data_IF_135712057733
#
_entry.id   IF_135712057733
#
_cell.length_a   1.000
_cell.length_b   1.000
_cell.length_c   1.000
_cell.angle_alpha   90.00
_cell.angle_beta   90.00
_cell.angle_gamma   90.00
#
_symmetry.space_group_name_H-M   'P 1'
#
loop_
_entity.id
_entity.type
_entity.pdbx_description
1 polymer ?
#
# COMPACT_ATOMS: atom_id res chain seq x y z
N UNK A 1 9.47 20.87 14.22
CA UNK A 1 10.04 22.06 15.14
C UNK A 1 10.54 20.73 16.63
N UNK A 2 11.61 21.18 17.01
CA UNK A 2 12.31 20.14 18.18
C UNK A 2 12.51 20.74 19.49
N UNK A 3 12.01 20.53 20.73
CA UNK A 3 12.36 21.34 22.00
C UNK A 3 12.31 20.42 22.87
N UNK A 4 13.31 20.68 24.13
CA UNK A 4 12.98 20.09 25.12
C UNK A 4 12.08 21.02 26.31
N UNK A 5 11.38 20.43 27.14
CA UNK A 5 10.64 20.48 28.23
C UNK A 5 11.12 20.23 29.46
N UNK A 6 11.29 21.32 30.10
CA UNK A 6 11.45 20.33 31.74
C UNK A 6 10.49 19.82 33.12
N UNK A 7 10.25 18.54 32.62
CA UNK A 7 8.45 18.12 33.37
C UNK A 7 8.74 18.67 34.51
N UNK A 8 8.27 18.78 35.49
CA UNK A 8 7.49 18.98 36.57
C UNK A 8 7.43 17.71 37.59
N UNK A 9 8.00 18.27 38.83
CA UNK A 9 7.56 16.38 39.47
C UNK A 9 6.08 16.47 39.75
N UNK A 10 5.34 15.21 39.30
CA UNK A 10 4.16 14.75 38.95
C UNK A 10 3.85 13.50 40.04
N UNK A 11 3.18 13.57 41.23
CA UNK A 11 3.14 12.98 42.02
C UNK A 11 2.46 11.29 41.47
N UNK A 12 2.30 10.36 42.19
CA UNK A 12 2.38 9.15 41.94
C UNK A 12 0.69 9.39 41.40
N UNK A 13 -0.35 8.72 40.56
CA UNK A 13 -1.15 8.79 40.26
C UNK A 13 -1.70 10.56 40.00
N UNK A 14 -1.16 11.23 39.81
CA UNK A 14 -1.71 12.54 40.10
C UNK A 14 -1.52 13.15 37.97
N UNK A 15 -2.22 14.09 38.07
CA UNK A 15 -2.12 14.98 36.90
C UNK A 15 -1.53 16.19 36.94
N UNK A 16 -0.56 16.93 35.67
CA UNK A 16 -0.17 18.18 35.91
C UNK A 16 -0.23 18.70 34.36
N UNK A 17 -0.77 19.97 34.22
CA UNK A 17 -0.95 20.99 32.49
C UNK A 17 0.50 21.12 32.71
N UNK A 18 0.74 21.51 30.89
CA UNK A 18 1.92 22.26 30.66
C UNK A 18 1.60 22.67 29.26
N UNK A 19 1.68 23.93 29.40
CA UNK A 19 1.11 24.76 27.63
C UNK A 19 2.71 24.28 27.02
N UNK A 20 2.26 23.94 25.55
CA UNK A 20 3.19 23.62 24.45
C UNK A 20 3.12 24.64 23.39
N UNK A 21 4.13 25.21 23.63
CA UNK A 21 3.95 27.13 22.67
C UNK A 21 4.44 26.35 21.60
N UNK A 22 4.08 25.62 20.60
CA UNK A 22 4.49 25.06 19.04
C UNK A 22 3.92 25.76 17.77
N UNK A 23 4.69 26.23 17.10
CA UNK A 23 3.80 26.30 15.48
C UNK A 23 3.55 25.65 14.81
N UNK A 24 2.15 25.10 14.53
CA UNK A 24 1.57 23.92 13.91
C UNK A 24 1.43 24.65 12.75
N UNK A 25 2.19 23.55 11.80
CA UNK A 25 2.23 23.50 10.15
C UNK A 25 0.40 23.44 9.61
N UNK A 26 0.26 24.31 8.68
CA UNK A 26 -1.37 24.87 7.80
C UNK A 26 -1.53 23.04 7.05
N UNK A 27 -0.46 23.07 6.77
CA UNK A 27 -0.63 21.36 5.48
C UNK A 27 0.52 20.07 5.70
N UNK A 28 -0.03 19.26 5.94
CA UNK A 28 0.75 18.12 5.68
C UNK A 28 0.02 17.29 7.20
N UNK A 29 0.39 15.95 7.42
CA UNK A 29 0.54 15.00 8.85
C UNK A 29 1.27 15.75 9.54
N UNK A 30 0.76 16.30 10.69
CA UNK A 30 1.71 16.74 11.54
C UNK A 30 1.00 15.71 13.19
N UNK A 31 2.55 15.41 13.48
CA UNK A 31 2.47 14.48 14.46
C UNK A 31 2.98 15.08 15.91
N UNK A 32 2.67 15.34 17.44
CA UNK A 32 3.90 15.76 18.26
C UNK A 32 3.99 14.69 18.66
N UNK A 33 5.27 14.17 18.79
CA UNK A 33 5.95 13.19 19.53
C UNK A 33 6.68 13.29 20.91
N UNK A 34 6.10 13.03 22.08
CA UNK A 34 7.34 13.47 22.95
C UNK A 34 7.69 12.09 23.52
N UNK A 35 8.74 12.31 24.01
CA UNK A 35 9.51 11.69 24.57
C UNK A 35 10.33 12.10 25.42
N UNK A 36 9.86 11.06 26.75
CA UNK A 36 10.32 11.10 28.29
C UNK A 36 12.11 10.63 28.59
N UNK A 37 12.47 11.24 28.96
CA UNK A 37 14.23 11.56 28.77
C UNK A 37 14.17 11.59 30.18
N UNK A 38 15.47 10.33 30.77
CA UNK A 38 16.06 10.14 32.49
C UNK A 38 16.98 11.08 32.59
N UNK A 39 16.85 11.87 33.09
CA UNK A 39 17.39 13.23 33.83
C UNK A 39 18.50 12.93 34.92
N UNK A 40 18.72 11.58 35.42
CA UNK A 40 19.23 11.27 36.43
C UNK A 40 19.89 9.84 36.21
N UNK A 41 20.72 9.34 36.49
CA UNK A 41 20.87 7.94 36.41
C UNK A 41 20.47 7.34 37.61
N UNK A 42 20.40 5.76 37.03
CA UNK A 42 19.53 5.40 38.07
C UNK A 42 20.30 3.75 37.89
N UNK A 43 19.59 2.82 39.26
CA UNK A 43 20.16 1.60 38.88
C UNK A 43 20.08 0.79 37.75
N UNK A 44 20.98 0.31 36.88
CA UNK A 44 20.75 -0.68 35.53
C UNK A 44 20.58 0.46 34.43
N UNK A 45 20.20 2.07 34.54
CA UNK A 45 19.66 2.92 33.43
C UNK A 45 20.42 3.93 33.44
N UNK A 46 20.96 4.36 32.46
CA UNK A 46 22.48 5.52 32.40
C UNK A 46 21.16 6.89 32.00
N UNK A 47 21.87 7.74 32.67
CA UNK A 47 21.07 8.76 32.45
C UNK A 47 21.25 9.29 30.92
N UNK A 48 20.22 9.85 30.49
CA UNK A 48 19.83 10.35 29.20
C UNK A 48 18.72 8.56 27.99
N UNK A 49 18.32 7.71 29.07
CA UNK A 49 17.66 6.72 28.11
C UNK A 49 16.29 7.12 28.53
N UNK A 50 15.79 6.66 27.24
CA UNK A 50 14.71 7.09 26.37
C UNK A 50 13.65 6.07 27.73
N UNK A 51 13.01 6.56 28.34
CA UNK A 51 11.51 5.85 29.38
C UNK A 51 10.30 5.50 28.78
N UNK A 52 10.10 6.08 27.47
CA UNK A 52 8.85 5.81 26.55
C UNK A 52 8.47 7.50 25.61
N UNK A 53 7.71 6.87 25.12
CA UNK A 53 6.91 8.30 24.42
C UNK A 53 5.30 7.78 23.93
N UNK A 54 4.94 9.17 24.13
CA UNK A 54 3.83 9.25 23.36
C UNK A 54 3.77 9.82 21.86
N UNK A 55 2.39 9.97 21.45
CA UNK A 55 2.65 10.06 19.73
C UNK A 55 1.35 11.11 19.39
N UNK A 56 0.67 12.19 19.29
CA UNK A 56 -0.54 12.63 19.15
C UNK A 56 -0.71 13.59 17.27
N UNK A 57 -1.76 13.00 16.62
CA UNK A 57 -1.96 13.70 15.86
C UNK A 57 -2.76 15.02 16.09
N UNK A 58 -2.51 15.78 15.40
CA UNK A 58 -2.23 17.48 15.40
C UNK A 58 -3.58 18.07 14.50
N UNK A 59 -4.59 18.34 14.54
CA UNK A 59 -5.43 18.83 13.61
C UNK A 59 -4.94 20.04 12.83
N UNK A 60 -5.13 20.20 11.73
CA UNK A 60 -4.61 21.66 11.10
C UNK A 60 -5.37 21.83 9.38
N UNK A 61 -5.30 22.64 8.41
CA UNK A 61 -6.03 23.06 7.66
C UNK A 61 -6.06 21.99 6.93
N UNK A 62 -4.96 21.48 6.31
CA UNK A 62 -5.04 20.31 5.79
C UNK A 62 -4.37 19.34 5.57
N UNK A 63 -4.16 17.76 6.63
CA UNK A 63 -3.71 16.76 7.29
C UNK A 63 -3.63 15.77 5.85
N UNK A 64 -3.79 15.71 4.47
CA UNK A 64 -3.15 15.31 3.65
C UNK A 64 -1.91 15.24 3.57
N UNK A 65 -1.27 14.00 3.34
CA UNK A 65 0.29 13.57 3.06
C UNK A 65 0.15 14.57 2.03
N UNK A 66 1.42 15.72 2.08
CA UNK A 66 1.85 16.15 0.71
C UNK A 66 2.35 15.93 -0.53
N UNK A 67 3.55 14.77 -0.26
CA UNK A 67 3.28 13.80 -1.67
C UNK A 67 2.76 13.28 -1.86
N UNK A 68 1.84 12.80 -1.23
CA UNK A 68 0.47 12.21 -2.40
C UNK A 68 -0.12 13.40 -2.76
N UNK A 69 -0.12 14.12 -2.30
CA UNK A 69 -1.11 15.34 -2.77
C UNK A 69 -0.51 15.75 -4.34
N UNK A 70 0.80 16.11 -3.96
CA UNK A 70 1.91 16.57 -5.40
C UNK A 70 1.65 15.12 -6.32
N UNK A 71 1.26 14.27 -6.10
CA UNK A 71 1.36 13.36 -7.07
C UNK A 71 -0.20 13.19 -7.55
N UNK A 72 -1.03 12.83 -6.64
CA UNK A 72 -2.28 12.70 -7.35
C UNK A 72 -2.80 13.79 -8.16
N UNK A 73 -2.07 15.06 -7.65
CA UNK A 73 -2.83 16.41 -8.92
C UNK A 73 -2.01 17.33 -9.42
N UNK A 74 -0.57 16.04 -9.96
CA UNK A 74 0.43 16.24 -10.70
C UNK A 74 -0.62 15.89 -12.10
N UNK A 75 0.06 17.52 -12.74
CA UNK A 75 -0.73 17.34 -14.51
C UNK A 75 -0.13 16.78 -14.69
N UNK A 76 -0.89 16.21 -16.18
CA UNK A 76 -0.53 15.18 -17.21
C UNK A 76 -0.37 15.85 -18.02
N UNK A 77 0.63 16.15 -18.48
CA UNK A 77 1.24 16.54 -19.88
C UNK A 77 1.13 15.61 -21.06
N UNK A 78 -0.30 15.78 -21.98
CA UNK A 78 -0.31 15.15 -23.00
C UNK A 78 0.98 14.10 -23.90
N UNK A 79 1.34 13.18 -23.99
CA UNK A 79 1.92 12.23 -24.75
C UNK A 79 1.44 11.37 -25.41
N UNK A 80 2.18 11.32 -26.74
CA UNK A 80 1.39 9.71 -27.44
C UNK A 80 1.38 8.55 -26.76
N UNK A 81 1.11 7.68 -26.87
CA UNK A 81 0.53 6.35 -26.20
C UNK A 81 -0.19 5.70 -27.23
N UNK A 82 0.67 4.27 -27.07
CA UNK A 82 -0.02 3.14 -28.17
C UNK A 82 -0.66 1.93 -27.46
N UNK A 83 -1.72 1.14 -27.50
CA UNK A 83 -2.48 0.17 -27.27
C UNK A 83 -2.08 -0.86 -28.00
N UNK A 84 -1.83 -1.94 -27.80
CA UNK A 84 -1.58 -3.00 -28.84
C UNK A 84 -2.01 -4.16 -27.87
N UNK A 85 -3.28 -4.65 -28.38
CA UNK A 85 -4.05 -5.96 -27.60
C UNK A 85 -3.76 -7.32 -28.69
N UNK A 86 -3.99 -8.45 -27.50
CA UNK A 86 -4.07 -9.77 -28.20
C UNK A 86 -4.72 -10.68 -27.26
N UNK A 87 -5.19 -12.54 -27.63
CA UNK A 87 -6.18 -12.84 -27.09
C UNK A 87 -5.84 -13.07 -25.33
N UNK A 88 -4.66 -12.49 -24.93
CA UNK A 88 -3.88 -12.89 -23.94
C UNK A 88 -3.70 -11.97 -23.28
N UNK A 89 -2.82 -10.66 -23.53
CA UNK A 89 -2.32 -9.28 -23.32
C UNK A 89 -2.73 -8.24 -23.88
N UNK A 90 -2.61 -7.34 -23.61
CA UNK A 90 -2.39 -5.53 -23.65
C UNK A 90 -1.18 -5.32 -23.36
N UNK A 91 -0.66 -4.78 -24.52
CA UNK A 91 0.86 -3.70 -24.27
C UNK A 91 0.78 -2.14 -24.07
N UNK A 92 0.98 -1.65 -23.19
CA UNK A 92 0.64 -0.13 -23.35
C UNK A 92 2.06 0.12 -23.37
N UNK A 93 2.62 1.28 -24.63
CA UNK A 93 3.24 1.83 -25.10
C UNK A 93 3.22 3.61 -25.06
N UNK A 94 3.83 4.13 -23.68
CA UNK A 94 4.27 5.61 -23.73
C UNK A 94 5.53 5.60 -24.52
N UNK A 95 6.12 7.63 -24.24
CA UNK A 95 7.22 7.82 -24.65
C UNK A 95 8.53 7.24 -23.82
N UNK A 96 8.27 6.86 -22.57
CA UNK A 96 9.29 6.35 -21.86
C UNK A 96 9.01 5.03 -20.86
N UNK A 97 7.75 5.10 -21.56
CA UNK A 97 7.42 2.81 -20.37
C UNK A 97 6.68 2.19 -21.32
N UNK A 98 6.90 0.78 -20.99
CA UNK A 98 5.96 -0.35 -21.87
C UNK A 98 5.25 -1.35 -20.62
N UNK A 99 4.24 -1.10 -20.78
CA UNK A 99 3.72 -2.21 -19.68
C UNK A 99 2.61 -3.48 -20.47
N UNK A 100 3.00 -4.71 -20.08
CA UNK A 100 2.42 -5.99 -20.14
C UNK A 100 1.26 -6.33 -19.44
N UNK A 101 -0.06 -6.06 -19.57
CA UNK A 101 -0.86 -6.84 -18.80
C UNK A 101 -1.50 -7.66 -18.95
N UNK A 102 -1.99 -8.79 -18.00
CA UNK A 102 -2.54 -10.29 -18.96
C UNK A 102 -4.34 -10.04 -18.70
N UNK A 103 -4.63 -10.53 -19.56
CA UNK A 103 -6.39 -10.75 -19.74
C UNK A 103 -6.45 -12.13 -19.08
N UNK A 104 -5.89 -12.62 -19.12
CA UNK A 104 -5.74 -14.36 -18.05
C UNK A 104 -6.13 -14.04 -16.30
N UNK A 105 -5.48 -12.76 -16.04
CA UNK A 105 -5.29 -12.87 -14.23
C UNK A 105 -5.90 -11.70 -13.98
N UNK A 106 -6.02 -10.83 -15.35
CA UNK A 106 -5.79 -9.19 -14.41
C UNK A 106 -4.96 -8.58 -13.82
N UNK A 107 -3.21 -8.60 -13.92
CA UNK A 107 -2.99 -8.37 -13.63
C UNK A 107 -1.63 -7.83 -14.51
N UNK A 108 -0.82 -6.99 -14.17
CA UNK A 108 0.59 -6.54 -15.24
C UNK A 108 2.14 -7.39 -14.61
N UNK A 109 2.07 -7.98 -16.26
CA UNK A 109 3.27 -9.09 -15.95
C UNK A 109 4.75 -8.42 -16.11
N UNK A 110 5.00 -7.08 -16.69
CA UNK A 110 6.08 -6.41 -17.09
C UNK A 110 5.71 -4.88 -16.68
N UNK A 111 6.83 -3.98 -16.33
CA UNK A 111 6.87 -2.63 -15.81
C UNK A 111 8.03 -2.39 -16.31
N UNK A 112 8.00 -2.01 -18.02
CA UNK A 112 9.33 -1.10 -18.20
C UNK A 112 9.26 0.49 -18.13
N UNK A 113 9.93 1.15 -17.38
CA UNK A 113 9.82 2.67 -17.65
C UNK A 113 11.40 2.91 -16.90
N UNK A 114 11.30 4.50 -18.21
CA UNK A 114 12.92 4.29 -18.44
C UNK A 114 13.96 3.59 -18.82
N UNK A 115 13.52 2.25 -19.35
CA UNK A 115 14.39 1.54 -19.99
C UNK A 115 14.82 0.51 -18.84
N UNK A 116 14.12 0.85 -17.93
CA UNK A 116 14.39 -0.48 -16.34
C UNK A 116 13.02 -1.21 -16.26
N UNK A 117 13.12 -2.42 -16.09
CA UNK A 117 11.89 -3.45 -15.67
C UNK A 117 12.35 -3.00 -13.53
N UNK A 118 10.96 -3.25 -13.49
CA UNK A 118 10.96 -2.58 -11.93
C UNK A 118 10.12 -3.98 -11.56
N UNK A 119 9.37 -4.85 -11.98
CA UNK A 119 9.17 -6.42 -11.89
C UNK A 119 9.64 -7.62 -12.41
N UNK A 120 10.43 -7.91 -11.34
CA UNK A 120 10.84 -9.79 -12.14
C UNK A 120 10.07 -10.77 -11.93
N UNK A 121 8.88 -10.78 -12.04
CA UNK A 121 8.15 -11.69 -11.79
C UNK A 121 6.64 -10.76 -11.86
N UNK A 122 5.30 -11.42 -12.50
CA UNK A 122 3.92 -11.03 -12.42
C UNK A 122 3.63 -10.39 -10.98
N UNK A 123 2.66 -9.28 -11.35
CA UNK A 123 1.92 -9.03 -9.90
C UNK A 123 0.82 -9.76 -9.54
N UNK A 124 0.35 -9.60 -8.49
CA UNK A 124 -0.35 -10.72 -7.36
C UNK A 124 -1.77 -9.83 -6.94
N UNK A 125 -2.84 -10.39 -7.26
CA UNK A 125 -3.54 -9.98 -5.59
C UNK A 125 -3.62 -11.20 -4.97
N UNK A 126 -3.49 -10.69 -3.91
CA UNK A 126 -2.38 -11.59 -2.97
C UNK A 126 -3.57 -11.56 -1.21
N UNK A 127 -4.21 -12.81 -1.17
CA UNK A 127 -4.97 -13.07 0.17
C UNK A 127 -4.16 -13.65 1.20
N UNK A 128 -2.76 -14.09 0.67
CA UNK A 128 -1.97 -15.11 2.12
C UNK A 128 -1.15 -14.59 2.59
N UNK A 129 -0.51 -15.34 3.74
CA UNK A 129 0.64 -14.68 4.06
C UNK A 129 1.34 -15.60 4.78
N UNK A 130 3.05 -15.75 5.25
CA UNK A 130 3.15 -17.19 6.13
C UNK A 130 2.61 -16.73 7.31
N UNK A 131 2.17 -18.08 8.04
CA UNK A 131 1.98 -17.84 9.49
C UNK A 131 2.60 -17.74 10.10
N UNK A 132 2.59 -16.87 11.59
CA UNK A 132 3.26 -16.84 12.82
C UNK A 132 2.63 -17.83 13.40
N UNK A 133 3.81 -18.51 14.91
CA UNK A 133 2.84 -19.08 15.95
C UNK A 133 2.13 -18.22 16.64
N UNK A 134 1.34 -17.25 16.80
CA UNK A 134 -0.11 -16.57 17.10
C UNK A 134 -0.84 -17.38 16.27
N UNK A 135 -0.55 -17.48 14.81
CA UNK A 135 -1.90 -17.81 14.10
C UNK A 135 -2.02 -19.56 14.33
N UNK A 136 -1.84 -20.18 15.03
CA UNK A 136 -1.67 -21.68 15.09
C UNK A 136 -3.27 -21.65 14.95
N UNK A 137 -4.33 -21.58 15.44
CA UNK A 137 -5.56 -22.17 14.80
C UNK A 137 -5.70 -21.56 13.68
N UNK A 138 -5.63 -20.44 13.18
CA UNK A 138 -6.47 -19.81 12.12
C UNK A 138 -5.57 -20.51 10.86
N UNK A 139 -4.61 -20.75 10.86
CA UNK A 139 -3.83 -21.80 9.73
C UNK A 139 -4.40 -22.65 9.46
N UNK A 140 -4.71 -23.57 10.29
CA UNK A 140 -5.74 -24.84 10.33
C UNK A 140 -6.82 -24.16 8.85
N UNK A 141 -7.75 -23.56 9.56
CA UNK A 141 -8.99 -23.19 8.97
C UNK A 141 -8.44 -22.43 7.26
N UNK A 142 -7.26 -21.28 7.56
CA UNK A 142 -7.00 -20.84 6.14
C UNK A 142 -6.30 -21.75 5.17
N UNK A 143 -5.54 -23.04 5.75
CA UNK A 143 -5.14 -23.76 4.68
C UNK A 143 -6.29 -25.26 4.39
N UNK A 144 -7.31 -25.03 4.75
CA UNK A 144 -8.44 -25.80 4.68
C UNK A 144 -9.40 -24.78 2.99
N UNK A 145 -9.37 -23.73 3.62
CA UNK A 145 -9.98 -22.60 2.70
C UNK A 145 -9.05 -22.31 1.61
N UNK A 146 -7.88 -23.43 1.17
CA UNK A 146 -6.66 -23.01 0.38
C UNK A 146 -6.23 -21.92 0.39
N UNK A 147 -6.13 -20.89 0.73
CA UNK A 147 -5.82 -19.75 0.70
C UNK A 147 -3.84 -19.53 -0.15
N UNK A 148 -3.18 -20.78 0.65
CA UNK A 148 -1.81 -20.85 0.07
C UNK A 148 -1.72 -21.16 -1.09
N UNK A 149 -3.06 -21.40 -2.21
CA UNK A 149 -2.54 -22.24 -3.40
C UNK A 149 -3.56 -21.35 -4.45
N UNK A 150 -4.56 -20.36 -3.61
CA UNK A 150 -5.67 -19.25 -4.64
C UNK A 150 -5.08 -18.52 -5.60
N UNK A 151 -5.70 -18.35 -6.56
CA UNK A 151 -4.87 -17.98 -8.16
C UNK A 151 -6.06 -17.09 -8.34
N UNK A 152 -6.09 -15.99 -9.13
CA UNK A 152 -6.54 -14.92 -9.76
C UNK A 152 -7.04 -15.58 -11.17
N UNK A 153 -8.59 -15.33 -11.78
CA UNK A 153 -9.11 -15.91 -12.72
C UNK A 153 -9.83 -14.40 -13.58
N UNK A 154 -9.28 -13.93 -14.75
CA UNK A 154 -10.44 -12.62 -15.11
C UNK A 154 -10.79 -12.97 -15.84
N UNK A 155 -12.16 -12.77 -15.87
CA UNK A 155 -13.49 -12.98 -16.66
C UNK A 155 -14.03 -12.32 -17.93
N UNK A 156 -14.27 -10.80 -17.77
CA UNK A 156 -14.31 -9.61 -18.33
C UNK A 156 -13.14 -8.44 -18.56
N UNK A 157 -12.68 -8.47 -19.53
CA UNK A 157 -11.67 -7.61 -19.61
C UNK A 157 -12.40 -6.17 -20.35
N UNK A 158 -12.32 -5.00 -20.23
CA UNK A 158 -12.92 -4.05 -20.83
C UNK A 158 -11.82 -3.09 -21.07
N UNK A 159 -11.20 -2.40 -22.31
CA UNK A 159 -9.86 -1.54 -22.33
C UNK A 159 -10.77 -0.55 -23.19
N UNK A 160 -10.65 1.16 -22.73
CA UNK A 160 -11.22 1.89 -22.91
C UNK A 160 -9.73 2.85 -23.17
N UNK A 161 -9.09 3.07 -24.57
CA UNK A 161 -8.34 3.95 -24.76
C UNK A 161 -8.87 5.90 -24.94
N UNK A 162 -8.61 6.49 -23.94
CA UNK A 162 -8.73 8.12 -23.77
C UNK A 162 -7.51 9.27 -24.63
N UNK A 163 -7.93 10.01 -24.40
CA UNK A 163 -6.97 10.96 -25.04
C UNK A 163 -5.90 11.08 -24.19
N UNK A 164 -5.62 10.72 -22.55
CA UNK A 164 -5.01 10.91 -22.10
C UNK A 164 -4.55 9.75 -20.99
N UNK A 165 -5.19 8.67 -21.21
CA UNK A 165 -5.33 7.64 -20.63
C UNK A 165 -6.01 6.36 -21.07
N UNK A 166 -5.09 5.08 -20.77
CA UNK A 166 -6.08 3.88 -21.00
C UNK A 166 -6.31 3.06 -19.71
N UNK A 167 -7.41 2.91 -19.96
CA UNK A 167 -8.61 2.45 -18.80
C UNK A 167 -8.53 0.57 -18.78
N UNK A 168 -8.51 0.27 -17.65
CA UNK A 168 -8.67 -1.12 -18.35
C UNK A 168 -9.82 -1.53 -17.18
N UNK A 169 -11.01 -2.22 -17.20
CA UNK A 169 -11.76 -2.42 -16.25
C UNK A 169 -11.92 -4.15 -16.34
N UNK A 170 -11.53 -5.14 -15.49
CA UNK A 170 -11.43 -6.19 -15.48
C UNK A 170 -12.19 -7.06 -14.31
N UNK A 171 -12.99 -7.76 -14.41
CA UNK A 171 -14.39 -8.62 -13.12
C UNK A 171 -13.28 -10.15 -13.11
N UNK A 172 -12.88 -10.30 -12.00
CA UNK A 172 -11.76 -11.34 -11.44
C UNK A 172 -12.68 -12.54 -10.57
N UNK A 173 -12.31 -13.20 -10.34
CA UNK A 173 -12.71 -14.01 -8.92
C UNK A 173 -10.90 -14.25 -8.76
N UNK A 174 -11.24 -14.87 -7.15
CA UNK A 174 -9.74 -16.21 -6.92
C UNK A 174 -10.71 -17.34 -6.18
N UNK A 175 -9.65 -18.07 -6.60
CA UNK A 175 -10.32 -19.70 -6.33
C UNK A 175 -8.93 -20.45 -5.98
N UNK A 176 -9.14 -21.51 -5.49
CA UNK A 176 -8.32 -22.52 -5.42
C UNK A 176 -8.81 -23.66 -6.44
N UNK A 177 -7.82 -24.66 -6.92
CA UNK A 177 -8.08 -25.50 -7.07
C UNK A 177 -9.21 -27.24 -6.74
N UNK A 178 -10.43 -26.93 -6.87
CA UNK A 178 -11.38 -27.83 -5.84
C UNK A 178 -12.28 -27.21 -4.74
N UNK A 179 -12.16 -25.88 -4.91
CA UNK A 179 -13.01 -24.69 -4.21
C UNK A 179 -13.81 -24.03 -4.61
N UNK A 180 -14.89 -23.82 -4.38
CA UNK A 180 -16.03 -22.09 -5.10
C UNK A 180 -15.17 -21.15 -4.93
N UNK A 181 -15.55 -20.26 -5.43
CA UNK A 181 -14.86 -18.86 -5.66
C UNK A 181 -14.39 -18.31 -4.14
N UNK A 182 -13.26 -17.80 -3.81
CA UNK A 182 -13.20 -17.21 -2.10
C UNK A 182 -13.53 -15.94 -1.91
N UNK A 183 -13.75 -14.96 -3.20
CA UNK A 183 -14.02 -13.93 -3.60
C UNK A 183 -14.04 -13.52 -5.00
N UNK A 184 -14.90 -12.62 -5.35
CA UNK A 184 -14.97 -11.40 -6.42
C UNK A 184 -14.31 -10.65 -6.29
N UNK A 185 -13.54 -9.47 -7.85
CA UNK A 185 -13.14 -8.75 -7.55
C UNK A 185 -13.17 -7.66 -8.49
N UNK A 186 -13.83 -6.31 -8.76
CA UNK A 186 -13.89 -5.77 -9.97
C UNK A 186 -12.46 -4.46 -9.80
N UNK A 187 -11.60 -4.44 -10.59
CA UNK A 187 -10.42 -3.82 -10.74
C UNK A 187 -10.20 -2.96 -12.07
N UNK A 188 -10.11 -1.73 -11.72
CA UNK A 188 -9.89 -0.93 -13.03
C UNK A 188 -8.25 -0.23 -12.41
N UNK A 189 -7.69 -0.40 -13.45
CA UNK A 189 -6.33 0.11 -13.91
C UNK A 189 -6.61 1.03 -14.34
N UNK A 190 -5.49 2.49 -14.43
CA UNK A 190 -5.50 3.63 -15.18
C UNK A 190 -4.45 4.22 -15.48
N UNK A 191 -3.91 3.51 -16.70
CA UNK A 191 -2.34 3.84 -17.00
C UNK A 191 -2.23 5.52 -17.46
N UNK A 192 -1.84 6.35 -16.76
CA UNK A 192 -1.77 8.15 -17.45
C UNK A 192 -1.08 7.99 -18.57
N UNK A 193 -0.56 8.94 -19.93
CA UNK A 193 0.27 8.72 -21.10
C UNK A 193 2.16 8.89 -20.43
N UNK A 194 2.06 9.61 -19.27
CA UNK A 194 3.21 9.34 -18.22
C UNK A 194 3.90 8.23 -17.53
N UNK A 195 2.91 7.03 -17.67
CA UNK A 195 3.12 6.09 -17.20
C UNK A 195 2.89 5.72 -15.30
N UNK A 196 1.94 6.51 -15.28
CA UNK A 196 1.26 6.71 -14.16
C UNK A 196 0.76 5.87 -13.43
N UNK A 197 0.38 4.68 -13.21
CA UNK A 197 -0.39 3.78 -12.66
C UNK A 197 -1.76 3.97 -11.44
N UNK A 198 -2.78 3.89 -11.72
CA UNK A 198 -3.67 4.00 -10.48
C UNK A 198 -4.40 2.78 -10.85
N UNK A 199 -4.83 2.57 -9.42
CA UNK A 199 -6.04 1.14 -9.42
C UNK A 199 -6.99 1.58 -8.40
N UNK A 200 -8.46 0.87 -8.92
CA UNK A 200 -9.56 0.67 -8.27
C UNK A 200 -9.37 -0.52 -7.66
N UNK A 201 -9.62 -1.24 -6.57
CA UNK A 201 -9.89 -2.86 -6.43
C UNK A 201 -10.81 -2.58 -5.29
N UNK A 202 -12.43 -3.28 -6.13
CA UNK A 202 -13.37 -3.31 -5.29
C UNK A 202 -13.54 -4.83 -5.00
N UNK A 203 -13.70 -5.40 -3.55
CA UNK A 203 -13.69 -6.57 -3.65
C UNK A 203 -15.15 -7.30 -2.59
N UNK A 204 -15.50 -8.64 -2.78
CA UNK A 204 -16.53 -9.34 -2.26
C UNK A 204 -16.37 -10.52 -2.26
N UNK A 205 -15.89 -11.04 -0.92
CA UNK A 205 -15.66 -12.03 -0.31
C UNK A 205 -16.41 -12.79 0.02
N UNK A 206 -16.58 -14.12 -0.50
CA UNK A 206 -17.73 -15.13 0.07
C UNK A 206 -17.27 -15.73 1.99
N UNK A 207 -19.09 -15.13 2.11
CA UNK A 207 -18.73 -14.90 3.38
C UNK A 207 -18.74 -16.45 4.71
N UNK A 208 -18.83 -17.69 3.65
CA UNK A 208 -18.53 -18.74 3.91
C UNK A 208 -16.88 -19.23 4.40
N UNK A 209 -16.17 -18.59 3.82
CA UNK A 209 -14.98 -18.44 3.91
C UNK A 209 -13.96 -18.00 5.11
N UNK A 210 -13.29 -18.10 5.52
CA UNK A 210 -12.91 -17.80 7.47
C UNK A 210 -11.93 -16.30 6.71
N UNK A 211 -11.70 -15.74 7.69
CA UNK A 211 -11.25 -14.23 7.66
C UNK A 211 -10.07 -14.05 7.07
N UNK A 212 -9.60 -13.30 5.99
CA UNK A 212 -8.60 -13.24 5.06
C UNK A 212 -7.05 -12.87 6.25
N UNK A 213 -6.08 -13.59 6.04
CA UNK A 213 -4.65 -13.28 7.04
C UNK A 213 -4.12 -11.93 6.56
N UNK A 214 -4.04 -11.76 5.17
CA UNK A 214 -3.83 -10.71 4.26
C UNK A 214 -4.85 -10.17 3.22
N UNK A 215 -5.24 -8.80 2.40
CA UNK A 215 -5.61 -8.37 1.31
C UNK A 215 -4.61 -7.34 0.98
N UNK A 216 -4.41 -7.70 -0.77
CA UNK A 216 -3.59 -6.18 -1.62
C UNK A 216 -2.70 -6.58 -2.54
N UNK A 217 -2.67 -5.91 -3.10
CA UNK A 217 -1.30 -6.13 -4.67
C UNK A 217 0.18 -6.51 -3.89
N UNK A 218 0.57 -7.11 -4.78
CA UNK A 218 1.57 -7.63 -4.03
C UNK A 218 2.97 -7.93 -5.30
N UNK A 219 3.65 -6.65 -5.25
CA UNK A 219 4.67 -6.50 -6.39
C UNK A 219 5.79 -7.26 -6.13
N UNK A 220 6.66 -7.74 -7.38
CA UNK A 220 8.01 -8.36 -6.97
C UNK A 220 9.11 -7.65 -7.68
N UNK A 221 9.45 -6.30 -6.85
CA UNK A 221 10.63 -5.64 -7.32
C UNK A 221 11.81 -6.22 -7.58
N UNK A 222 12.67 -5.61 -8.69
CA UNK A 222 14.25 -5.98 -9.20
C UNK A 222 14.72 -5.95 -7.25
N UNK A 223 15.71 -6.50 -7.46
CA UNK A 223 16.78 -6.70 -5.96
C UNK A 223 17.47 -5.18 -6.13
N UNK A 224 17.74 -4.41 -7.20
CA UNK A 224 18.41 -3.08 -7.31
C UNK A 224 17.87 -2.44 -6.29
N UNK A 225 16.26 -2.42 -6.36
CA UNK A 225 15.34 -1.57 -5.42
C UNK A 225 15.62 -1.90 -3.79
N UNK A 226 16.72 -1.73 -3.37
CA UNK A 226 16.98 -2.27 -2.08
C UNK A 226 16.65 -1.24 -0.59
N UNK A 227 16.89 0.26 -1.12
CA UNK A 227 16.50 1.23 -0.52
C UNK A 227 15.08 1.44 0.18
N UNK A 228 14.60 1.29 0.87
CA UNK A 228 12.92 2.02 1.24
C UNK A 228 12.52 3.05 1.83
N UNK A 229 11.56 3.74 1.59
CA UNK A 229 11.59 5.17 2.30
C UNK A 229 9.58 4.71 2.39
N UNK A 230 9.18 5.55 3.12
CA UNK A 230 7.86 5.39 3.47
C UNK A 230 7.09 6.57 4.26
#
# INVERSE_FOLDING_TARGET
ETGNLDLPSIEVHSEKELELRIKIPNLGKVFLKLIYILKKEMPLIPKGYELGFDELKIENEDGRNQNTVKWLEREVTLSDMEVAEDDTSVIIKGKAFTYTYSKKNGMFESLVFAGREYINRPMELNIWRAPTDNDMYAKIEWKKAKYNEAYVRAYETEIIQLEKCVEISVKTSMSAASIQKILDADIVWKIDCMGGITSSVKVVKDEEFPDLPRFGIRLFLDKKLENIAY
#
